data_IF_400846494509
#
_entry.id   IF_400846494509
#
_cell.length_a   1.000
_cell.length_b   1.000
_cell.length_c   1.000
_cell.angle_alpha   90.00
_cell.angle_beta   90.00
_cell.angle_gamma   90.00
#
_symmetry.space_group_name_H-M   'P 1'
#
loop_
_entity.id
_entity.type
_entity.pdbx_description
1 polymer ?
#
# COMPACT_ATOMS: atom_id res chain seq x y z
N UNK A 1 36.56 29.10 -43.74
CA UNK A 1 35.05 29.13 -43.20
C UNK A 1 34.02 29.06 -43.69
N UNK A 2 33.10 28.16 -43.42
CA UNK A 2 31.69 27.49 -43.52
C UNK A 2 32.23 25.75 -43.39
N UNK A 3 31.65 25.20 -42.32
CA UNK A 3 31.34 24.06 -41.75
C UNK A 3 30.86 23.05 -42.70
N UNK A 4 31.14 21.77 -42.67
CA UNK A 4 30.30 20.80 -43.11
C UNK A 4 28.61 20.56 -42.52
N UNK A 5 27.69 20.50 -43.02
CA UNK A 5 26.47 20.19 -42.65
C UNK A 5 26.36 18.31 -42.95
N UNK A 6 26.83 18.20 -41.96
CA UNK A 6 26.53 16.53 -41.79
C UNK A 6 25.11 16.10 -41.45
N UNK A 7 24.50 15.78 -42.37
CA UNK A 7 22.86 15.56 -41.70
C UNK A 7 23.06 13.72 -41.03
N UNK A 8 23.65 13.51 -40.03
CA UNK A 8 23.54 12.38 -38.95
C UNK A 8 21.77 11.98 -38.57
N UNK A 9 21.13 11.59 -39.43
CA UNK A 9 20.00 10.97 -38.20
C UNK A 9 20.71 10.13 -37.32
N UNK A 10 20.11 10.66 -36.00
CA UNK A 10 20.44 9.48 -35.03
C UNK A 10 19.67 8.56 -35.07
N UNK A 11 19.94 7.49 -35.07
CA UNK A 11 19.48 5.99 -35.11
C UNK A 11 19.08 5.69 -33.19
N UNK A 12 17.98 5.66 -33.43
CA UNK A 12 17.77 5.22 -31.70
C UNK A 12 18.51 3.22 -31.31
N UNK A 13 19.90 3.15 -31.53
CA UNK A 13 19.95 1.97 -31.19
C UNK A 13 19.72 1.66 -29.35
N UNK A 14 18.76 1.49 -28.56
CA UNK A 14 18.81 1.16 -27.56
C UNK A 14 19.27 -0.14 -27.21
N UNK A 15 20.16 -0.23 -27.46
CA UNK A 15 20.79 -2.11 -27.48
C UNK A 15 20.43 -2.42 -25.85
N UNK A 16 19.39 -3.01 -25.11
CA UNK A 16 19.55 -3.65 -24.10
C UNK A 16 19.86 -4.75 -23.94
N UNK A 17 21.38 -4.86 -23.56
CA UNK A 17 22.21 -5.67 -22.99
C UNK A 17 21.11 -6.52 -22.07
N UNK A 18 20.75 -7.67 -22.23
CA UNK A 18 19.75 -8.35 -21.29
C UNK A 18 21.13 -9.15 -20.50
N UNK A 19 21.55 -9.12 -19.19
CA UNK A 19 22.24 -9.58 -17.93
C UNK A 19 21.43 -10.20 -17.17
N UNK A 20 21.54 -11.56 -17.30
CA UNK A 20 21.41 -12.79 -16.09
C UNK A 20 20.12 -12.86 -15.29
N UNK A 21 19.43 -14.37 -15.53
CA UNK A 21 18.72 -14.97 -14.66
C UNK A 21 17.34 -14.59 -14.49
N UNK A 22 16.10 -15.14 -14.91
CA UNK A 22 15.53 -16.32 -14.35
C UNK A 22 14.48 -15.85 -13.19
N UNK A 23 14.44 -14.65 -12.58
CA UNK A 23 13.41 -14.24 -11.91
C UNK A 23 12.18 -13.41 -12.81
N UNK A 24 10.96 -14.33 -13.01
CA UNK A 24 10.12 -13.39 -13.91
C UNK A 24 9.10 -12.62 -12.79
N UNK A 25 9.81 -11.52 -13.42
CA UNK A 25 9.00 -10.11 -12.34
C UNK A 25 7.49 -10.41 -13.16
N UNK A 26 7.21 -10.78 -11.85
CA UNK A 26 5.48 -10.63 -11.86
C UNK A 26 4.61 -9.43 -12.30
N UNK A 27 4.50 -9.07 -13.40
CA UNK A 27 4.00 -8.19 -13.78
C UNK A 27 2.31 -7.39 -13.13
N UNK A 28 1.98 -7.14 -12.68
CA UNK A 28 0.99 -6.51 -11.49
C UNK A 28 0.04 -5.29 -12.62
N UNK A 29 -1.32 -6.19 -13.69
CA UNK A 29 -2.36 -5.53 -13.77
C UNK A 29 -2.90 -4.79 -13.48
N UNK A 30 -3.16 -3.72 -13.61
CA UNK A 30 -4.37 -2.84 -12.82
C UNK A 30 -5.83 -2.15 -13.73
N UNK A 31 -7.10 -2.67 -13.42
CA UNK A 31 -7.92 -2.21 -14.17
C UNK A 31 -8.12 -1.11 -13.45
N UNK A 32 -8.59 0.25 -13.99
CA UNK A 32 -8.97 1.42 -13.48
C UNK A 32 -10.54 1.83 -14.25
N UNK A 33 -11.15 1.85 -13.77
CA UNK A 33 -12.27 2.73 -13.38
C UNK A 33 -12.10 4.53 -14.23
N UNK A 34 -13.05 5.17 -14.73
CA UNK A 34 -13.15 6.55 -14.93
C UNK A 34 -12.51 7.35 -13.36
N UNK A 35 -11.89 7.92 -13.36
CA UNK A 35 -11.22 8.97 -12.27
C UNK A 35 -10.34 8.19 -10.83
N UNK A 36 -10.66 6.64 -11.38
CA UNK A 36 -9.96 6.12 -10.00
C UNK A 36 -8.49 6.57 -9.95
N UNK A 37 -8.07 6.76 -8.48
CA UNK A 37 -6.75 6.79 -8.23
C UNK A 37 -6.43 6.16 -6.79
N UNK A 38 -4.80 5.39 -7.09
CA UNK A 38 -3.75 5.05 -6.58
C UNK A 38 -2.83 5.59 -6.36
N UNK A 39 -1.82 5.18 -5.45
CA UNK A 39 -0.49 5.77 -4.99
C UNK A 39 0.21 4.56 -5.22
N UNK A 40 1.62 4.82 -5.98
CA UNK A 40 2.86 4.27 -6.06
C UNK A 40 3.63 4.69 -5.35
N UNK A 41 5.17 4.52 -4.34
CA UNK A 41 5.76 4.82 -3.84
C UNK A 41 5.64 6.72 -3.82
N UNK A 42 4.51 6.50 -3.07
CA UNK A 42 3.97 8.21 -3.07
C UNK A 42 3.34 8.66 -4.10
N UNK A 43 3.56 8.18 -5.44
CA UNK A 43 3.09 9.16 -6.43
C UNK A 43 1.37 8.78 -6.51
N UNK A 44 0.56 9.68 -7.10
CA UNK A 44 -0.98 9.86 -6.98
C UNK A 44 -1.17 9.40 -8.45
N UNK A 45 -1.36 8.37 -8.54
CA UNK A 45 -1.90 8.50 -10.01
C UNK A 45 -3.53 8.28 -10.85
N UNK A 46 -3.64 9.37 -11.60
CA UNK A 46 -5.52 9.12 -11.63
C UNK A 46 -5.99 9.16 -12.86
N UNK A 47 -6.77 7.89 -13.08
CA UNK A 47 -7.18 7.78 -14.31
C UNK A 47 -8.22 8.20 -14.83
N UNK A 48 -7.65 9.28 -16.84
CA UNK A 48 -9.20 9.62 -17.43
C UNK A 48 -10.66 9.25 -16.99
N UNK A 49 -10.97 9.67 -18.04
CA UNK A 49 -12.02 10.19 -18.20
C UNK A 49 -12.83 8.45 -19.00
N UNK A 50 -11.79 7.82 -19.59
CA UNK A 50 -12.33 6.28 -19.80
C UNK A 50 -11.61 5.18 -18.93
N UNK A 51 -12.35 4.11 -19.03
CA UNK A 51 -11.61 2.64 -18.00
C UNK A 51 -10.41 2.53 -18.81
N UNK A 52 -9.44 2.03 -18.49
CA UNK A 52 -7.88 2.03 -18.79
C UNK A 52 -7.34 0.55 -17.92
N UNK A 53 -6.40 0.18 -18.32
CA UNK A 53 -5.73 -0.84 -17.89
C UNK A 53 -3.95 -0.82 -17.77
N UNK A 54 -3.72 -0.56 -16.96
CA UNK A 54 -1.96 -0.60 -16.84
C UNK A 54 -1.26 -1.46 -16.16
N UNK A 55 -0.40 -1.66 -16.32
CA UNK A 55 0.68 -2.72 -16.36
C UNK A 55 1.85 -2.48 -15.77
N UNK A 56 2.21 -2.69 -14.59
CA UNK A 56 3.55 -2.33 -13.77
C UNK A 56 4.25 -3.29 -13.71
N UNK A 57 5.47 -2.98 -14.16
CA UNK A 57 6.64 -4.45 -14.85
C UNK A 57 7.76 -4.56 -13.56
N UNK A 58 7.93 -3.56 -12.49
CA UNK A 58 8.72 -4.19 -11.40
C UNK A 58 7.59 -4.10 -10.10
N UNK A 59 8.59 -4.61 -9.16
CA UNK A 59 7.81 -4.36 -7.38
C UNK A 59 7.81 -3.35 -7.17
N UNK A 60 6.60 -3.05 -6.41
CA UNK A 60 6.26 -1.72 -5.99
C UNK A 60 5.43 -1.89 -4.92
N UNK A 61 5.54 -0.57 -3.92
CA UNK A 61 3.85 -0.94 -2.76
C UNK A 61 2.66 0.08 -3.78
N UNK A 62 1.52 -0.40 -3.62
CA UNK A 62 0.53 -0.19 -4.30
C UNK A 62 -0.92 -0.06 -3.33
N UNK A 63 -0.97 1.29 -3.25
CA UNK A 63 -3.09 1.08 -2.58
C UNK A 63 -3.53 2.05 -3.57
N UNK A 64 -5.24 1.67 -3.33
CA UNK A 64 -5.87 2.56 -4.05
C UNK A 64 -6.17 3.57 -2.82
N UNK A 65 -6.89 4.81 -3.32
CA UNK A 65 -7.18 5.95 -2.84
C UNK A 65 -8.61 5.66 -1.44
N UNK A 66 -9.33 4.42 -1.99
CA UNK A 66 -9.97 4.26 -0.87
C UNK A 66 -9.05 3.67 0.64
N UNK A 67 -8.23 2.90 0.21
CA UNK A 67 -6.92 2.11 0.84
C UNK A 67 -5.85 3.07 2.04
N UNK A 68 -6.25 4.56 1.48
CA UNK A 68 -5.53 5.47 1.82
C UNK A 68 -5.83 6.21 3.29
N UNK A 69 -5.36 6.41 4.44
CA UNK A 69 -5.92 7.38 5.29
C UNK A 69 -5.18 8.36 5.85
N UNK A 70 -5.71 9.33 6.21
CA UNK A 70 -4.66 10.55 6.41
C UNK A 70 -4.61 10.34 7.25
N UNK A 71 -3.72 10.87 7.92
CA UNK A 71 -3.43 11.36 9.83
C UNK A 71 -4.15 12.01 10.61
N UNK A 72 -5.46 13.05 9.88
CA UNK A 72 -6.46 13.54 10.50
C UNK A 72 -7.49 12.53 10.53
N UNK A 73 -7.33 11.53 9.75
CA UNK A 73 -8.88 10.15 9.68
C UNK A 73 -8.37 9.25 11.04
N UNK A 74 -7.27 9.30 12.15
CA UNK A 74 -6.89 8.47 12.65
C UNK A 74 -7.63 8.44 13.76
N UNK A 75 -8.63 8.32 13.79
CA UNK A 75 -9.85 8.76 15.55
C UNK A 75 -10.12 7.87 15.69
N UNK A 76 -10.06 6.58 15.88
CA UNK A 76 -10.34 5.26 16.43
C UNK A 76 -9.37 4.60 16.95
N UNK A 77 -9.46 3.55 17.56
CA UNK A 77 -8.15 2.49 18.00
C UNK A 77 -7.79 1.64 17.08
N UNK A 78 -8.97 1.22 16.04
CA UNK A 78 -8.53 0.36 15.16
C UNK A 78 -7.77 0.70 13.85
N UNK A 79 -8.43 2.31 13.81
CA UNK A 79 -7.57 3.41 13.03
C UNK A 79 -5.94 3.35 12.98
N UNK A 80 -6.07 4.15 14.23
CA UNK A 80 -4.60 3.78 14.95
C UNK A 80 -3.42 2.49 14.63
N UNK A 81 -4.43 1.37 14.65
CA UNK A 81 -3.94 0.55 14.27
C UNK A 81 -3.41 0.20 12.86
N UNK A 82 -4.64 0.52 11.77
CA UNK A 82 -4.14 0.73 10.79
C UNK A 82 -3.01 1.57 10.04
N UNK A 83 -3.19 2.78 10.64
CA UNK A 83 -2.73 3.45 9.72
C UNK A 83 -0.94 3.44 10.05
N UNK A 84 -0.25 2.76 10.84
CA UNK A 84 1.32 2.70 10.74
C UNK A 84 1.55 1.53 9.98
N UNK A 85 0.64 0.44 9.84
CA UNK A 85 0.57 -0.97 9.18
C UNK A 85 0.92 -0.18 7.94
N UNK A 86 0.08 0.57 6.87
CA UNK A 86 -0.04 1.14 5.99
C UNK A 86 1.22 2.26 5.69
N UNK A 87 2.07 2.64 6.86
CA UNK A 87 2.93 3.22 6.40
C UNK A 87 4.15 2.51 6.67
N UNK A 88 4.25 1.13 7.08
CA UNK A 88 5.21 0.15 6.80
C UNK A 88 5.17 -0.23 5.49
N UNK A 89 4.11 -0.14 4.93
CA UNK A 89 3.61 -0.73 3.64
C UNK A 89 4.45 0.35 2.41
N UNK A 90 4.14 1.93 2.20
CA UNK A 90 4.84 3.06 1.56
C UNK A 90 5.94 3.79 1.92
N UNK A 91 6.22 3.58 3.07
CA UNK A 91 7.55 3.97 3.75
C UNK A 91 8.25 3.17 3.93
N UNK A 92 9.12 2.51 3.04
CA UNK A 92 10.90 1.19 3.81
C UNK A 92 11.25 1.89 4.31
N UNK A 93 11.45 2.96 4.79
CA UNK A 93 13.06 3.57 5.18
C UNK A 93 12.57 3.63 6.81
N UNK A 94 11.60 4.09 6.67
CA UNK A 94 11.02 4.34 8.06
C UNK A 94 10.33 3.69 8.68
N UNK A 95 10.34 1.79 8.50
CA UNK A 95 9.84 1.42 8.26
C UNK A 95 9.43 0.85 10.20
N UNK A 96 10.89 0.71 10.45
CA UNK A 96 11.01 0.31 11.85
C UNK A 96 10.76 1.15 13.07
N UNK A 97 10.71 2.32 12.60
CA UNK A 97 9.32 3.47 13.85
C UNK A 97 7.81 2.95 13.47
N UNK A 98 7.62 2.90 12.66
CA UNK A 98 6.14 2.20 12.03
C UNK A 98 5.64 0.86 12.74
N UNK A 99 6.48 -0.19 12.55
CA UNK A 99 6.53 -1.18 13.40
C UNK A 99 6.41 -0.79 15.15
N UNK A 100 7.19 -0.43 15.80
CA UNK A 100 7.04 0.27 16.66
C UNK A 100 5.53 0.51 17.61
N UNK A 101 5.15 1.76 16.43
CA UNK A 101 4.04 2.54 16.42
C UNK A 101 3.06 1.66 16.65
N UNK A 102 2.79 0.53 15.65
CA UNK A 102 1.90 -0.35 15.51
C UNK A 102 1.72 -1.63 16.53
N UNK A 103 2.85 -1.98 17.56
CA UNK A 103 3.10 -2.62 18.11
C UNK A 103 2.38 -2.31 19.66
N UNK A 104 2.53 -0.75 19.97
CA UNK A 104 2.24 -0.03 21.05
C UNK A 104 0.70 0.35 20.59
N UNK A 105 -0.06 0.36 19.48
CA UNK A 105 -1.40 0.74 19.53
C UNK A 105 -2.10 -1.09 19.50
N UNK A 106 -1.40 -2.05 19.02
CA UNK A 106 -2.00 -3.47 18.67
C UNK A 106 -1.89 -4.01 20.42
N UNK A 107 -1.05 -3.87 21.28
CA UNK A 107 -0.97 -4.19 22.37
C UNK A 107 -2.56 -3.57 23.36
N UNK A 108 -1.99 -2.01 23.32
CA UNK A 108 -3.24 -1.03 23.60
C UNK A 108 -4.71 -1.47 23.49
N UNK A 109 -4.82 -2.05 22.12
CA UNK A 109 -6.19 -2.60 21.53
C UNK A 109 -6.80 -3.66 22.22
N UNK A 110 -5.52 -4.90 22.09
CA UNK A 110 -5.79 -6.24 22.92
C UNK A 110 -6.22 -6.11 24.44
N UNK A 111 -5.27 -4.95 25.16
CA UNK A 111 -6.04 -4.98 26.20
C UNK A 111 -7.10 -4.47 26.66
N UNK A 112 -7.90 -4.41 25.95
CA UNK A 112 -9.19 -3.85 26.38
C UNK A 112 -10.72 -4.82 25.52
N UNK A 113 -9.91 -5.52 24.17
CA UNK A 113 -11.42 -6.11 23.43
C UNK A 113 -11.55 -7.25 23.86
N UNK A 114 -12.69 -7.93 24.19
CA UNK A 114 -12.81 -9.07 24.95
C UNK A 114 -13.44 -10.27 23.96
N UNK A 115 -13.92 -9.31 22.56
CA UNK A 115 -14.77 -10.38 21.60
C UNK A 115 -13.94 -11.23 20.83
N UNK A 116 -13.59 -12.67 20.83
CA UNK A 116 -12.54 -13.92 20.31
C UNK A 116 -12.31 -13.76 18.97
N UNK A 117 -13.56 -12.95 17.96
CA UNK A 117 -13.21 -13.06 16.68
C UNK A 117 -12.31 -11.48 16.61
N UNK A 118 -12.50 -10.51 17.02
CA UNK A 118 -11.66 -9.41 17.40
C UNK A 118 -10.11 -9.65 17.39
N UNK A 119 -10.19 -10.81 18.53
CA UNK A 119 -8.69 -11.12 19.17
C UNK A 119 -7.97 -11.63 18.37
N UNK A 120 -9.04 -12.90 17.61
CA UNK A 120 -8.15 -13.64 16.50
C UNK A 120 -8.08 -13.21 15.01
N UNK A 121 -8.44 -12.04 14.89
CA UNK A 121 -8.27 -11.12 13.65
C UNK A 121 -6.63 -10.45 14.43
N UNK A 122 -6.78 -9.95 15.58
CA UNK A 122 -5.80 -9.18 15.88
C UNK A 122 -4.49 -10.08 15.79
N UNK A 123 -4.56 -11.18 16.07
CA UNK A 123 -3.23 -12.11 16.25
C UNK A 123 -2.77 -12.12 14.74
N UNK A 124 -3.53 -12.79 13.75
CA UNK A 124 -3.51 -12.69 12.33
C UNK A 124 -2.94 -11.44 11.68
N UNK A 125 -3.64 -9.88 12.33
CA UNK A 125 -2.45 -8.96 11.63
C UNK A 125 -1.37 -9.00 11.98
N UNK A 126 -0.89 -9.37 13.24
CA UNK A 126 0.54 -9.46 14.25
C UNK A 126 1.45 -10.09 13.25
N UNK A 127 0.83 -11.46 12.84
CA UNK A 127 1.56 -12.34 12.25
C UNK A 127 1.83 -11.71 10.77
N UNK A 128 1.04 -11.28 9.75
CA UNK A 128 1.05 -11.18 8.95
C UNK A 128 2.23 -9.92 8.88
N UNK A 129 2.14 -8.55 10.03
CA UNK A 129 3.18 -7.33 9.60
C UNK A 129 4.42 -7.82 10.48
N UNK A 130 4.68 -9.58 11.01
CA UNK A 130 5.62 -9.75 11.54
C UNK A 130 6.54 -10.46 10.33
N UNK A 131 5.70 -11.20 9.42
CA UNK A 131 6.02 -11.50 8.32
C UNK A 131 6.77 -10.57 6.84
N UNK A 132 6.08 -9.02 7.30
CA UNK A 132 6.27 -8.01 6.28
C UNK A 132 4.72 -8.20 4.88
N UNK A 133 3.65 -9.34 5.45
CA UNK A 133 2.58 -9.30 4.57
C UNK A 133 1.42 -7.83 4.63
N UNK A 134 2.52 -6.71 4.56
CA UNK A 134 1.38 -5.33 4.91
C UNK A 134 0.22 -5.06 4.10
N UNK A 135 0.28 -5.33 3.28
CA UNK A 135 -1.27 -5.33 2.38
C UNK A 135 -2.09 -5.96 2.82
N UNK A 136 -1.39 -7.45 3.13
CA UNK A 136 -2.87 -8.92 3.84
C UNK A 136 -3.20 -8.31 5.09
N UNK A 137 -2.01 -7.74 6.09
CA UNK A 137 -2.80 -7.55 7.15
C UNK A 137 -3.41 -6.08 7.57
N UNK A 138 -3.19 -4.75 6.20
CA UNK A 138 -4.35 -4.01 5.93
C UNK A 138 -5.62 -4.16 5.85
N UNK A 139 -5.54 -5.33 4.94
CA UNK A 139 -7.04 -5.71 4.12
C UNK A 139 -7.42 -6.80 5.48
N UNK A 140 -7.06 -7.36 6.39
CA UNK A 140 -7.59 -7.94 7.98
C UNK A 140 -7.70 -6.40 8.70
N UNK A 141 -7.05 -5.48 8.78
CA UNK A 141 -7.38 -4.80 9.99
C UNK A 141 -8.17 -3.71 9.90
N UNK A 142 -8.93 -4.01 8.07
CA UNK A 142 -9.85 -2.96 8.09
C UNK A 142 -11.41 -3.56 8.76
N UNK A 143 -11.50 -5.07 8.54
CA UNK A 143 -12.62 -6.23 9.19
C UNK A 143 -12.72 -5.12 10.69
N UNK A 144 -11.60 -4.88 11.28
CA UNK A 144 -11.99 -4.32 12.60
C UNK A 144 -12.75 -2.79 12.61
N UNK A 145 -12.44 -2.04 11.67
CA UNK A 145 -12.99 -1.47 11.24
C UNK A 145 -14.70 -1.62 12.06
N UNK A 146 -15.46 -2.29 11.03
CA UNK A 146 -16.54 -3.03 11.28
C UNK A 146 -17.61 -3.14 12.66
N UNK A 147 -16.16 -3.92 13.53
CA UNK A 147 -16.36 -4.40 14.69
C UNK A 147 -16.92 -3.25 16.08
N UNK A 148 -15.50 -2.20 15.68
CA UNK A 148 -15.78 -1.13 16.13
C UNK A 148 -16.81 0.13 16.44
N UNK A 149 -16.74 -0.11 14.84
CA UNK A 149 -18.19 0.95 14.69
C UNK A 149 -19.59 0.39 15.45
N UNK A 150 -19.71 -1.15 15.00
CA UNK A 150 -20.51 -1.77 15.92
C UNK A 150 -20.42 -1.52 17.55
N UNK A 151 -19.50 -1.18 18.20
CA UNK A 151 -19.61 -0.85 19.40
C UNK A 151 -19.51 0.95 19.73
N UNK A 152 -19.06 1.49 18.91
CA UNK A 152 -19.44 2.81 19.35
C UNK A 152 -20.77 3.44 18.92
N UNK A 153 -21.45 2.51 17.96
CA UNK A 153 -22.75 3.03 17.86
C UNK A 153 -23.61 2.58 19.09
N UNK A 154 -23.10 1.57 19.95
CA UNK A 154 -23.98 0.99 21.26
C UNK A 154 -23.80 2.22 22.58
N UNK A 155 -24.44 3.08 22.36
CA UNK A 155 -25.53 3.95 23.47
C UNK A 155 -26.38 2.95 24.45
N UNK A 156 -25.61 3.07 25.74
CA UNK A 156 -26.17 2.02 26.55
C UNK A 156 -27.80 2.23 26.73
#
# INVERSE_FOLDING_TARGET
MQTLRDGKQLTPSLRIERAGSGETLMALKLSLKPGEKFVVNGAVIANGDRRSSLVIQNKVSILREKDIMRQEDVNTPARRIYFPIMLCYLDPDSRSKYIEEFMTRMTEFMSVVEDPEAKARCIEISADVMNSNYYRALMTCKKLFDYEKKRLEYVP
#
